data_IF_389294895109
#
_entry.id   IF_389294895109
#
_cell.length_a   1.000
_cell.length_b   1.000
_cell.length_c   1.000
_cell.angle_alpha   90.00
_cell.angle_beta   90.00
_cell.angle_gamma   90.00
#
_symmetry.space_group_name_H-M   'P 1'
#
loop_
_entity.id
_entity.type
_entity.pdbx_description
1 polymer ?
#
# COMPACT_ATOMS: atom_id res chain seq x y z
N UNK A 1 3.07 22.82 27.94
CA UNK A 1 2.14 24.30 28.31
C UNK A 1 0.60 24.17 28.56
N UNK A 2 0.24 24.85 29.37
CA UNK A 2 -0.45 24.60 30.57
C UNK A 2 -1.98 24.55 30.00
N UNK A 3 -2.20 24.96 28.91
CA UNK A 3 -4.27 25.18 28.56
C UNK A 3 -3.82 24.14 27.48
N UNK A 4 -2.85 22.92 26.83
CA UNK A 4 -3.12 22.49 25.28
C UNK A 4 -3.37 20.75 26.25
N UNK A 5 -4.11 20.27 25.56
CA UNK A 5 -4.37 18.59 25.75
C UNK A 5 -4.02 17.88 24.43
N UNK A 6 -3.26 16.91 24.88
CA UNK A 6 -2.56 15.95 23.69
C UNK A 6 -3.45 14.73 24.06
N UNK A 7 -3.77 14.00 22.66
CA UNK A 7 -4.70 12.43 22.59
C UNK A 7 -3.80 11.78 21.88
N UNK A 8 -2.63 10.93 22.25
CA UNK A 8 -2.13 9.96 21.80
C UNK A 8 -3.09 8.74 20.97
N UNK A 9 -3.30 8.68 19.75
CA UNK A 9 -4.19 8.22 19.15
C UNK A 9 -3.34 6.38 18.47
N UNK A 10 -4.03 5.70 18.48
CA UNK A 10 -3.62 4.49 18.11
C UNK A 10 -1.91 3.96 17.34
N UNK A 11 -2.34 4.85 16.50
CA UNK A 11 -1.19 5.22 15.39
C UNK A 11 0.36 5.21 16.62
N UNK A 12 -0.27 5.56 17.74
CA UNK A 12 1.06 6.17 18.45
C UNK A 12 1.49 4.86 19.75
N UNK A 13 1.01 3.97 19.39
CA UNK A 13 0.84 3.21 20.22
C UNK A 13 1.89 2.48 19.61
N UNK A 14 2.77 1.60 20.99
CA UNK A 14 4.09 0.71 20.74
C UNK A 14 5.40 1.51 20.45
N UNK A 15 5.49 2.83 20.25
CA UNK A 15 6.04 3.71 19.69
C UNK A 15 7.30 4.45 20.89
N UNK A 16 8.47 4.57 20.53
CA UNK A 16 9.52 4.90 21.83
C UNK A 16 8.82 6.41 22.01
N UNK A 17 9.54 6.73 23.30
CA UNK A 17 9.02 8.18 24.40
C UNK A 17 9.58 9.29 23.10
N UNK A 18 10.94 8.70 22.10
CA UNK A 18 11.59 9.94 21.72
C UNK A 18 10.92 10.29 20.63
N UNK A 19 10.03 8.96 19.34
CA UNK A 19 9.59 9.33 18.29
C UNK A 19 7.93 10.09 19.01
N UNK A 20 7.24 9.98 19.60
CA UNK A 20 6.39 10.66 20.98
C UNK A 20 6.56 12.39 20.46
N UNK A 21 7.95 12.13 21.49
CA UNK A 21 8.31 14.43 22.10
C UNK A 21 8.79 14.43 20.65
N UNK A 22 9.62 14.06 19.92
CA UNK A 22 9.46 14.45 18.45
C UNK A 22 8.28 14.71 17.86
N UNK A 23 7.29 14.01 17.70
CA UNK A 23 5.91 14.35 16.66
C UNK A 23 5.21 15.80 17.61
N UNK A 24 5.36 15.66 18.87
CA UNK A 24 4.83 16.34 19.81
C UNK A 24 5.41 17.74 19.22
N UNK A 25 6.55 17.82 19.65
CA UNK A 25 7.40 18.98 19.31
C UNK A 25 7.43 19.93 17.94
N UNK A 26 6.97 18.90 16.92
CA UNK A 26 6.25 19.37 15.20
C UNK A 26 5.15 20.23 15.46
N UNK A 27 4.53 19.33 15.81
CA UNK A 27 3.02 20.05 16.02
C UNK A 27 3.15 21.16 16.47
N UNK A 28 3.81 21.55 17.99
CA UNK A 28 4.22 22.47 18.97
C UNK A 28 4.83 23.48 18.32
N UNK A 29 5.67 23.60 17.08
CA UNK A 29 6.74 24.21 16.55
C UNK A 29 5.65 24.67 15.06
N UNK A 30 4.53 24.07 14.34
CA UNK A 30 3.34 24.35 13.44
C UNK A 30 2.73 25.27 14.10
N UNK A 31 1.81 24.96 15.51
CA UNK A 31 0.98 26.09 15.90
C UNK A 31 1.34 27.02 16.97
N UNK A 32 3.01 27.60 16.89
CA UNK A 32 3.82 28.83 16.92
C UNK A 32 3.47 29.21 15.90
N UNK A 33 3.98 28.84 14.84
CA UNK A 33 4.19 29.39 13.53
C UNK A 33 2.49 29.93 13.01
N UNK A 34 1.85 29.45 13.51
CA UNK A 34 0.34 29.49 13.02
C UNK A 34 -0.35 30.91 13.59
N UNK A 35 0.14 30.72 15.13
CA UNK A 35 0.28 32.34 16.27
C UNK A 35 1.02 32.89 15.80
N UNK A 36 2.05 32.84 15.03
CA UNK A 36 3.09 34.32 14.45
C UNK A 36 1.89 35.25 13.51
N UNK A 37 1.80 34.24 12.42
CA UNK A 37 0.95 34.67 11.21
C UNK A 37 -0.29 35.59 11.47
N UNK A 38 -1.12 34.61 12.13
CA UNK A 38 -2.58 35.23 12.30
C UNK A 38 -2.47 36.58 13.28
N UNK A 39 -1.05 36.87 14.38
CA UNK A 39 -0.66 38.40 14.80
C UNK A 39 -0.49 39.45 13.61
N UNK A 40 0.12 38.60 12.45
CA UNK A 40 0.90 39.23 11.65
C UNK A 40 0.06 40.02 10.32
N UNK A 41 -1.30 39.18 9.91
CA UNK A 41 -1.91 39.72 9.24
C UNK A 41 -3.23 40.09 9.21
N UNK A 42 -3.96 40.74 8.44
CA UNK A 42 -5.49 41.51 8.86
C UNK A 42 -5.92 39.60 8.22
N UNK A 43 -7.56 39.88 8.89
CA UNK A 43 -8.39 38.38 8.25
C UNK A 43 -8.94 39.39 7.12
N UNK A 44 -9.58 38.30 5.71
CA UNK A 44 -9.25 37.20 5.70
C UNK A 44 -7.78 36.61 4.86
N UNK A 45 -7.10 35.76 5.56
CA UNK A 45 -5.92 35.40 5.09
C UNK A 45 -5.70 33.68 5.33
N UNK A 46 -5.23 32.93 3.84
CA UNK A 46 -4.70 31.36 4.15
C UNK A 46 -4.02 31.30 5.26
N UNK A 47 -4.45 31.24 6.61
CA UNK A 47 -3.79 30.30 7.73
C UNK A 47 -2.17 29.56 7.44
N UNK A 48 -2.88 28.36 6.86
CA UNK A 48 -2.76 26.96 6.78
C UNK A 48 -2.65 26.16 5.52
N UNK A 49 -2.28 25.75 5.04
CA UNK A 49 -3.27 24.73 4.04
C UNK A 49 -2.03 23.51 3.51
N UNK A 50 -3.04 22.42 4.20
CA UNK A 50 -2.01 20.80 4.16
C UNK A 50 -2.16 20.46 2.97
N UNK A 51 -2.51 20.73 1.67
CA UNK A 51 -2.37 20.15 0.42
C UNK A 51 -1.96 19.87 -0.57
N UNK A 52 -0.57 20.25 0.06
CA UNK A 52 0.45 19.71 -0.90
C UNK A 52 1.17 17.76 -0.31
N UNK A 53 1.14 17.08 -1.75
CA UNK A 53 1.65 15.99 -1.08
C UNK A 53 2.93 15.75 -0.66
N UNK A 54 3.94 16.51 -1.05
CA UNK A 54 5.01 16.79 -0.53
C UNK A 54 5.24 16.76 0.88
N UNK A 55 4.65 18.07 1.23
CA UNK A 55 4.38 18.58 2.60
C UNK A 55 4.02 17.68 3.33
N UNK A 56 2.98 16.87 3.25
CA UNK A 56 2.12 15.79 3.79
C UNK A 56 3.95 14.49 3.88
N UNK A 57 4.47 14.16 3.03
CA UNK A 57 5.31 13.23 3.30
C UNK A 57 6.40 13.65 3.93
N UNK A 58 6.70 15.15 4.18
CA UNK A 58 7.89 15.69 4.83
C UNK A 58 7.46 15.60 6.53
N UNK A 59 5.79 15.93 6.58
CA UNK A 59 5.69 15.69 7.63
C UNK A 59 5.19 14.20 8.71
N UNK A 60 5.23 13.56 7.51
CA UNK A 60 5.19 11.82 7.91
C UNK A 60 6.14 10.91 8.02
N UNK A 61 7.05 11.22 7.15
CA UNK A 61 7.99 10.43 6.70
C UNK A 61 9.63 11.00 7.00
N UNK A 62 9.34 12.35 7.59
CA UNK A 62 10.86 12.96 7.51
C UNK A 62 11.47 12.55 9.33
N UNK A 63 11.87 11.16 9.36
CA UNK A 63 12.26 10.80 10.25
C UNK A 63 14.18 10.97 10.68
N UNK A 64 15.01 10.84 11.42
CA UNK A 64 16.17 11.12 11.82
C UNK A 64 16.95 10.42 11.19
N UNK A 65 16.60 9.21 10.30
CA UNK A 65 17.86 7.96 9.99
C UNK A 65 17.48 8.41 8.47
N UNK A 66 16.47 9.30 7.89
CA UNK A 66 16.50 9.71 6.43
C UNK A 66 17.94 10.49 6.24
N UNK A 67 18.64 10.01 5.45
CA UNK A 67 19.86 10.72 5.27
C UNK A 67 19.49 12.10 3.89
N UNK A 68 19.15 12.04 3.11
CA UNK A 68 18.42 13.05 1.79
C UNK A 68 16.99 13.44 1.73
N UNK A 69 16.87 14.43 1.12
CA UNK A 69 15.28 14.68 0.63
C UNK A 69 15.77 15.41 -1.01
N UNK A 70 15.07 14.67 -1.78
CA UNK A 70 15.92 15.21 -3.58
C UNK A 70 14.40 15.43 -4.16
N UNK A 71 14.08 16.40 -4.66
CA UNK A 71 12.70 17.23 -5.10
C UNK A 71 13.17 17.52 -6.27
N UNK A 72 13.11 17.51 -7.70
CA UNK A 72 13.13 17.58 -9.10
C UNK A 72 12.27 18.80 -9.57
N UNK A 73 11.33 19.15 -8.71
CA UNK A 73 10.20 20.04 -8.98
C UNK A 73 10.65 21.50 -8.45
N UNK A 74 10.80 22.29 -8.85
CA UNK A 74 11.21 23.58 -8.50
C UNK A 74 10.23 24.31 -7.82
N UNK A 75 9.11 24.57 -7.74
CA UNK A 75 7.89 24.47 -7.26
C UNK A 75 8.03 23.86 -6.10
N UNK A 76 7.69 22.74 -6.22
CA UNK A 76 7.63 21.87 -4.98
C UNK A 76 8.94 21.92 -3.97
N UNK A 77 10.10 22.44 -4.54
CA UNK A 77 11.13 22.30 -3.79
C UNK A 77 11.50 23.43 -3.09
N UNK A 78 11.08 24.46 -3.30
CA UNK A 78 10.89 26.25 -2.87
C UNK A 78 9.87 26.09 -1.28
N UNK A 79 8.41 25.30 -1.96
CA UNK A 79 7.07 25.04 -0.82
C UNK A 79 8.21 23.97 0.43
N UNK A 80 9.11 23.66 -0.06
CA UNK A 80 9.81 22.25 0.50
C UNK A 80 10.40 23.20 1.72
N UNK A 81 11.68 23.60 0.85
CA UNK A 81 12.42 24.35 1.82
C UNK A 81 11.92 25.73 2.61
N UNK A 82 11.26 26.49 2.68
CA UNK A 82 9.80 26.96 3.24
C UNK A 82 9.35 26.32 4.72
N UNK A 83 8.87 25.25 4.56
CA UNK A 83 8.15 24.36 5.44
C UNK A 83 9.51 24.05 6.41
N UNK A 84 10.21 23.36 5.82
CA UNK A 84 11.58 22.90 6.46
C UNK A 84 12.17 23.74 7.35
N UNK A 85 12.31 25.26 7.02
CA UNK A 85 12.75 25.80 7.41
C UNK A 85 12.20 27.09 8.83
N UNK A 86 10.95 26.45 8.55
CA UNK A 86 10.06 27.11 10.00
C UNK A 86 9.87 25.94 10.83
N UNK A 87 9.67 24.56 10.20
CA UNK A 87 9.22 23.61 11.40
C UNK A 87 10.43 22.57 12.06
N UNK A 88 11.35 22.65 11.04
CA UNK A 88 12.56 21.73 11.24
C UNK A 88 13.69 22.05 10.53
N UNK A 89 14.56 23.54 11.12
CA UNK A 89 15.15 23.76 10.69
C UNK A 89 16.30 22.56 10.28
N UNK A 90 16.69 22.06 11.34
CA UNK A 90 18.14 20.93 11.51
C UNK A 90 17.86 20.33 10.53
N UNK A 91 16.85 19.74 9.60
CA UNK A 91 17.04 19.29 8.37
C UNK A 91 17.09 19.73 7.20
N UNK A 92 17.05 20.97 6.76
CA UNK A 92 17.29 21.24 5.69
C UNK A 92 18.51 21.67 4.66
N UNK A 93 19.36 21.30 5.90
CA UNK A 93 20.45 20.40 5.34
C UNK A 93 20.23 19.24 4.13
N UNK A 94 19.33 18.83 4.94
CA UNK A 94 19.06 17.22 4.08
C UNK A 94 18.54 17.00 2.42
N UNK A 95 17.39 18.67 2.14
CA UNK A 95 17.31 18.90 0.97
C UNK A 95 18.20 19.30 0.67
N UNK A 96 17.68 19.18 -1.21
CA UNK A 96 18.42 18.72 -2.15
C UNK A 96 17.70 19.04 -3.44
N UNK A 97 18.04 20.05 -4.12
CA UNK A 97 17.26 20.10 -5.37
C UNK A 97 17.78 19.25 -6.52
N UNK A 98 17.20 18.75 -7.28
CA UNK A 98 17.85 17.71 -8.63
C UNK A 98 17.62 18.38 -9.47
N UNK A 99 18.71 18.49 -10.25
CA UNK A 99 18.61 18.99 -11.16
C UNK A 99 19.94 18.04 -12.29
N UNK A 100 19.34 16.79 -12.46
CA UNK A 100 20.02 16.48 -13.22
C UNK A 100 19.39 15.76 -14.52
N UNK A 101 19.90 15.43 -16.00
CA UNK A 101 19.60 14.81 -17.27
C UNK A 101 18.54 13.98 -17.05
N UNK A 102 18.99 12.71 -16.29
CA UNK A 102 18.57 11.70 -15.95
C UNK A 102 16.75 11.80 -14.77
N UNK A 103 16.09 11.26 -15.31
CA UNK A 103 14.46 11.67 -14.56
C UNK A 103 15.15 11.20 -13.04
N UNK A 104 14.26 11.86 -12.14
CA UNK A 104 14.82 11.09 -10.51
C UNK A 104 14.24 10.10 -10.05
N UNK A 105 12.98 9.39 -11.06
CA UNK A 105 12.58 8.12 -9.91
C UNK A 105 13.09 7.13 -11.60
N UNK A 106 13.42 7.51 -12.30
CA UNK A 106 14.87 6.03 -13.30
C UNK A 106 15.74 6.31 -13.01
N UNK A 107 16.55 7.24 -12.22
CA UNK A 107 18.39 7.22 -11.39
C UNK A 107 17.69 6.55 -10.31
N UNK A 108 16.53 6.35 -9.41
CA UNK A 108 16.72 5.57 -8.67
C UNK A 108 16.19 4.52 -8.58
N UNK A 109 15.83 3.66 -10.01
CA UNK A 109 15.23 2.67 -10.42
C UNK A 109 13.87 2.68 -9.49
N UNK A 110 12.86 3.55 -8.90
CA UNK A 110 12.08 3.75 -8.68
C UNK A 110 10.39 3.10 -9.44
N UNK A 111 10.49 3.57 -10.84
CA UNK A 111 9.82 3.40 -11.85
C UNK A 111 9.02 1.81 -11.46
N UNK A 112 9.95 0.87 -11.79
CA UNK A 112 9.66 -0.18 -12.01
C UNK A 112 9.10 -0.70 -10.57
N UNK A 113 9.25 -0.27 -9.29
CA UNK A 113 8.67 -0.49 -8.11
C UNK A 113 7.36 0.09 -8.47
N UNK A 114 7.18 1.37 -8.95
CA UNK A 114 5.64 1.55 -8.35
C UNK A 114 4.86 0.73 -9.72
N UNK A 115 5.14 0.18 -10.67
CA UNK A 115 4.57 -0.27 -11.52
C UNK A 115 4.42 -1.40 -10.90
N UNK A 116 5.58 -2.25 -10.43
CA UNK A 116 5.17 -3.42 -9.48
C UNK A 116 3.78 -3.46 -8.51
N UNK A 117 3.70 -1.74 -7.98
CA UNK A 117 2.60 -2.09 -7.28
C UNK A 117 1.19 -2.26 -7.56
N UNK A 118 1.43 -2.02 -9.14
CA UNK A 118 -0.07 -2.13 -9.60
C UNK A 118 -0.68 -3.64 -10.47
N UNK A 119 0.87 -4.20 -10.61
CA UNK A 119 0.32 -5.94 -10.82
C UNK A 119 -0.19 -6.64 -9.81
N UNK A 120 -0.99 -7.98 -10.76
CA UNK A 120 -1.37 -8.55 -9.54
C UNK A 120 -0.51 -10.06 -9.15
N UNK A 121 0.25 -9.30 -9.24
CA UNK A 121 2.05 -10.76 -8.85
C UNK A 121 3.29 -10.41 -8.90
N UNK A 122 3.72 -10.27 -7.99
CA UNK A 122 4.94 -10.08 -7.49
C UNK A 122 6.21 -11.05 -7.81
N UNK A 123 7.02 -10.71 -8.28
CA UNK A 123 8.19 -12.01 -8.16
C UNK A 123 9.35 -11.85 -7.19
N UNK A 124 9.60 -12.97 -6.99
CA UNK A 124 10.89 -13.34 -5.94
C UNK A 124 12.15 -13.29 -6.35
N UNK A 125 13.03 -12.96 -5.17
CA UNK A 125 14.60 -13.25 -6.26
C UNK A 125 14.84 -14.51 -6.45
N UNK A 126 14.34 -15.33 -5.06
CA UNK A 126 14.48 -16.95 -5.54
C UNK A 126 13.82 -17.69 -6.68
N UNK A 127 12.71 -16.55 -7.51
CA UNK A 127 12.13 -16.98 -8.73
C UNK A 127 10.52 -17.61 -8.18
N UNK A 128 10.54 -17.38 -7.29
CA UNK A 128 9.11 -17.95 -6.74
C UNK A 128 8.30 -16.49 -7.09
N UNK A 129 6.62 -16.52 -7.25
CA UNK A 129 5.67 -15.44 -6.77
C UNK A 129 5.04 -15.20 -5.13
N UNK A 130 4.45 -13.74 -5.31
CA UNK A 130 3.41 -13.54 -4.73
C UNK A 130 1.99 -12.77 -5.75
N UNK A 131 0.99 -13.70 -5.05
CA UNK A 131 0.02 -12.82 -6.17
C UNK A 131 -0.58 -12.35 -4.59
N UNK A 132 -1.52 -11.21 -5.31
CA UNK A 132 -2.15 -10.18 -3.90
C UNK A 132 -3.77 -10.23 -4.71
N UNK A 133 -4.71 -10.50 -4.10
CA UNK A 133 -5.84 -10.63 -4.71
C UNK A 133 -6.74 -9.80 -3.91
N UNK A 134 -7.74 -8.39 -4.26
CA UNK A 134 -8.47 -7.98 -3.37
C UNK A 134 -10.03 -8.86 -3.76
N UNK A 135 -10.78 -9.23 -2.40
CA UNK A 135 -11.94 -9.07 -2.63
C UNK A 135 -13.06 -8.27 -1.99
N UNK A 136 -14.23 -8.49 -1.79
CA UNK A 136 -15.28 -7.35 -1.74
C UNK A 136 -14.59 -7.45 0.48
N UNK A 137 -13.97 -8.36 0.98
CA UNK A 137 -14.12 -8.59 2.08
C UNK A 137 -12.48 -8.56 2.75
N UNK A 138 -11.97 -9.31 2.29
CA UNK A 138 -10.40 -9.47 2.78
C UNK A 138 -9.17 -9.28 1.65
N UNK A 139 -8.17 -9.09 1.60
CA UNK A 139 -7.05 -9.63 0.73
C UNK A 139 -6.36 -10.70 1.11
N UNK A 140 -6.46 -11.68 -0.42
CA UNK A 140 -5.85 -12.70 -0.74
C UNK A 140 -4.31 -13.03 -1.21
N UNK A 141 -3.11 -13.72 -0.02
CA UNK A 141 -2.41 -13.60 -0.65
C UNK A 141 -1.43 -15.26 -1.06
N UNK A 142 -1.48 -15.22 -2.16
CA UNK A 142 -1.03 -16.88 -2.71
C UNK A 142 0.38 -16.70 -2.27
N UNK A 143 1.37 -18.02 -2.20
CA UNK A 143 2.57 -18.02 -2.55
C UNK A 143 2.78 -18.72 -3.37
N UNK A 144 3.26 -18.76 -4.64
CA UNK A 144 3.82 -19.71 -5.72
C UNK A 144 5.38 -19.98 -5.33
N UNK A 145 5.72 -21.39 -5.37
CA UNK A 145 7.16 -21.82 -5.97
C UNK A 145 7.52 -21.76 -7.16
N UNK A 146 8.95 -21.25 -7.43
CA UNK A 146 9.82 -21.58 -8.86
C UNK A 146 9.10 -23.30 -9.15
N UNK A 147 9.57 -23.45 -10.42
CA UNK A 147 9.10 -24.32 -10.83
C UNK A 147 11.06 -25.10 -10.87
N UNK A 148 11.87 -24.75 -10.07
CA UNK A 148 12.78 -25.10 -10.63
C UNK A 148 13.49 -25.57 -9.19
N UNK A 149 12.89 -26.98 -8.50
CA UNK A 149 12.95 -27.34 -7.25
C UNK A 149 14.62 -27.82 -7.31
N UNK A 150 15.45 -27.58 -7.40
CA UNK A 150 16.74 -27.65 -7.23
C UNK A 150 17.34 -28.03 -5.79
N UNK A 151 16.88 -28.17 -4.83
CA UNK A 151 16.83 -28.66 -3.57
C UNK A 151 16.41 -29.88 -3.56
N UNK A 152 17.36 -30.92 -2.55
CA UNK A 152 17.06 -32.11 -2.58
C UNK A 152 16.04 -32.25 -1.32
N UNK A 153 15.22 -31.14 -0.57
CA UNK A 153 14.72 -31.01 0.48
C UNK A 153 13.31 -30.18 0.05
N UNK A 154 12.14 -30.34 -0.20
CA UNK A 154 10.66 -29.79 -0.41
C UNK A 154 10.83 -28.63 0.51
N UNK A 155 10.96 -29.19 2.01
CA UNK A 155 10.86 -28.41 3.06
C UNK A 155 11.82 -27.38 2.97
N UNK A 156 12.58 -27.46 2.93
CA UNK A 156 13.76 -26.45 3.06
C UNK A 156 13.12 -25.18 1.64
N UNK A 157 13.15 -26.11 0.30
CA UNK A 157 12.51 -25.01 -0.61
C UNK A 157 11.56 -24.06 -0.36
N UNK A 158 10.52 -24.57 0.62
CA UNK A 158 8.96 -24.29 1.02
C UNK A 158 9.48 -22.94 2.07
N UNK A 159 10.38 -23.93 2.97
CA UNK A 159 10.33 -22.38 4.10
C UNK A 159 11.46 -21.27 3.54
N UNK A 160 12.46 -21.29 2.54
CA UNK A 160 13.07 -20.21 1.99
C UNK A 160 12.27 -19.38 1.36
N UNK A 161 11.17 -20.33 0.05
CA UNK A 161 10.15 -19.47 -0.10
C UNK A 161 9.30 -18.34 0.86
N UNK A 162 8.98 -19.25 1.65
CA UNK A 162 8.03 -18.92 2.64
C UNK A 162 9.12 -17.52 2.93
N UNK A 163 10.08 -17.89 3.80
CA UNK A 163 10.17 -16.78 4.61
C UNK A 163 10.71 -15.29 3.68
N UNK A 164 11.50 -15.63 2.30
CA UNK A 164 11.06 -14.57 1.50
C UNK A 164 10.22 -13.64 1.04
N UNK A 165 8.92 -14.26 0.96
CA UNK A 165 7.24 -13.75 0.63
C UNK A 165 7.18 -12.99 1.89
N UNK A 166 7.38 -13.33 3.26
CA UNK A 166 6.71 -12.56 4.24
C UNK A 166 7.55 -11.54 4.16
N UNK A 167 8.68 -11.34 3.98
CA UNK A 167 9.64 -10.00 3.67
C UNK A 167 8.56 -9.06 2.20
N UNK A 168 8.74 -9.63 1.21
CA UNK A 168 8.53 -8.94 0.43
C UNK A 168 6.61 -8.69 0.72
N UNK A 169 5.69 -9.71 1.42
CA UNK A 169 4.20 -9.35 1.76
C UNK A 169 4.15 -8.29 2.84
N UNK A 170 5.06 -7.73 3.66
CA UNK A 170 5.00 -6.81 4.48
C UNK A 170 5.91 -5.80 3.60
N UNK A 171 6.66 -5.40 2.68
CA UNK A 171 6.56 -4.30 1.49
C UNK A 171 5.97 -3.96 0.76
N UNK A 172 4.50 -5.09 0.31
CA UNK A 172 3.76 -4.55 -0.70
C UNK A 172 2.53 -4.07 0.27
N UNK A 173 2.25 -4.90 1.04
CA UNK A 173 1.14 -4.05 2.55
C UNK A 173 1.62 -2.53 2.49
N UNK A 174 2.52 -2.29 2.77
CA UNK A 174 3.05 -0.46 2.55
C UNK A 174 3.10 0.09 1.23
N UNK A 175 3.21 -0.55 0.43
CA UNK A 175 3.71 0.65 -1.16
C UNK A 175 2.27 0.54 -1.49
N UNK A 176 1.24 -0.38 -1.24
CA UNK A 176 -0.51 -0.52 -1.83
C UNK A 176 -1.45 -0.13 -0.62
N UNK A 177 -1.01 0.20 0.45
CA UNK A 177 -1.73 1.05 1.29
C UNK A 177 -2.71 -0.36 2.02
N UNK A 178 -2.82 -1.69 2.03
CA UNK A 178 -3.48 -2.83 1.90
C UNK A 178 -3.69 -2.82 3.53
N UNK A 179 -4.89 -2.64 4.24
CA UNK A 179 -5.68 -3.11 5.16
C UNK A 179 -6.51 -3.65 5.73
N UNK A 180 -7.22 -3.83 5.94
CA UNK A 180 -8.28 -4.51 6.75
C UNK A 180 -7.96 -6.11 6.73
N UNK A 181 -8.78 -6.87 6.89
CA UNK A 181 -8.21 -8.55 7.16
C UNK A 181 -7.45 -8.89 5.93
N UNK A 182 -6.45 -9.62 6.22
CA UNK A 182 -5.41 -10.20 5.64
C UNK A 182 -5.04 -11.56 5.48
N UNK A 183 -5.29 -12.28 4.60
CA UNK A 183 -5.06 -13.93 4.91
C UNK A 183 -4.08 -14.37 3.68
N UNK A 184 -2.85 -14.64 4.31
CA UNK A 184 -1.58 -15.22 3.65
C UNK A 184 -1.48 -17.20 3.50
N UNK A 185 -1.47 -17.33 2.34
CA UNK A 185 -1.99 -19.04 1.53
C UNK A 185 -0.17 -19.23 1.69
N UNK A 186 0.49 -20.06 2.55
CA UNK A 186 1.90 -20.28 2.81
C UNK A 186 2.26 -21.65 1.91
N UNK A 187 3.06 -21.89 1.54
CA UNK A 187 3.46 -23.27 0.81
C UNK A 187 3.79 -24.05 1.76
N UNK A 188 3.03 -25.20 2.25
CA UNK A 188 2.93 -26.27 2.89
C UNK A 188 4.20 -26.82 3.61
N UNK A 189 4.01 -26.81 5.09
CA UNK A 189 5.47 -27.06 6.03
C UNK A 189 5.00 -28.01 6.91
N UNK A 190 5.51 -28.90 6.94
CA UNK A 190 5.18 -30.19 8.19
C UNK A 190 5.79 -30.17 9.43
N UNK A 191 7.15 -29.49 9.38
CA UNK A 191 8.00 -28.67 10.58
C UNK A 191 7.41 -27.65 11.20
N UNK A 192 6.89 -28.27 12.50
CA UNK A 192 6.12 -26.83 13.42
C UNK A 192 7.50 -25.49 13.60
N UNK A 193 8.88 -25.83 13.28
CA UNK A 193 9.96 -25.05 13.99
C UNK A 193 10.01 -24.01 12.92
N UNK A 194 9.90 -24.48 11.73
CA UNK A 194 10.21 -23.57 9.98
C UNK A 194 8.51 -23.07 10.08
N UNK A 195 7.75 -23.42 10.49
CA UNK A 195 6.27 -22.24 10.32
C UNK A 195 6.60 -21.20 11.23
N UNK A 196 7.23 -21.44 12.66
CA UNK A 196 7.45 -20.60 13.51
C UNK A 196 8.34 -19.27 13.19
N UNK A 197 9.46 -19.88 12.19
CA UNK A 197 10.15 -19.33 11.90
C UNK A 197 10.02 -18.13 10.60
N UNK A 198 9.04 -18.41 9.65
CA UNK A 198 7.90 -17.62 8.62
C UNK A 198 7.22 -16.64 9.79
N UNK A 199 6.36 -17.08 10.67
CA UNK A 199 5.93 -16.31 11.50
C UNK A 199 6.75 -15.51 12.28
N UNK A 200 7.76 -15.12 12.81
CA UNK A 200 8.61 -14.75 13.63
C UNK A 200 9.93 -13.70 12.61
N UNK A 201 9.85 -14.20 10.75
CA UNK A 201 10.18 -12.77 9.90
C UNK A 201 8.81 -12.01 9.19
N UNK A 202 7.59 -12.19 9.00
CA UNK A 202 6.61 -11.44 9.35
C UNK A 202 6.73 -10.43 10.03
N UNK A 203 7.14 -11.01 11.46
CA UNK A 203 6.47 -10.14 12.47
C UNK A 203 7.71 -8.91 12.44
N UNK A 204 9.00 -9.44 12.04
CA UNK A 204 10.24 -8.53 12.10
C UNK A 204 9.88 -7.73 10.89
N UNK A 205 9.71 -8.34 9.37
CA UNK A 205 9.54 -7.38 8.46
C UNK A 205 8.28 -6.34 8.73
N UNK A 206 6.95 -6.92 9.52
CA UNK A 206 6.02 -5.64 9.72
C UNK A 206 6.51 -4.58 10.63
N UNK A 207 7.19 -4.51 11.69
CA UNK A 207 7.60 -3.56 12.65
C UNK A 207 7.88 -2.51 11.95
N UNK A 208 8.41 -2.05 10.49
CA UNK A 208 8.64 -0.95 10.18
C UNK A 208 7.20 -0.08 9.56
N UNK A 209 6.03 -0.83 9.83
CA UNK A 209 4.86 -0.36 9.49
C UNK A 209 4.85 0.88 10.43
N UNK A 210 3.85 1.72 10.05
CA UNK A 210 3.14 2.80 11.01
C UNK A 210 1.72 2.26 11.45
N UNK A 211 1.12 1.28 10.65
CA UNK A 211 0.08 0.79 10.92
C UNK A 211 -0.34 -0.09 12.15
N UNK A 212 -1.00 0.23 12.74
CA UNK A 212 -1.16 -0.96 13.49
C UNK A 212 -1.49 -2.77 13.02
N UNK A 213 -0.79 -3.67 13.44
CA UNK A 213 -1.07 -4.71 12.49
C UNK A 213 -1.18 -6.05 13.77
N UNK A 214 -2.48 -6.86 14.17
CA UNK A 214 -2.52 -7.95 14.57
C UNK A 214 -1.71 -9.52 13.45
N UNK A 215 -1.06 -10.35 13.84
CA UNK A 215 -0.62 -11.71 13.04
C UNK A 215 -1.36 -12.83 13.90
N UNK A 216 -1.83 -13.79 13.12
CA UNK A 216 -2.08 -15.20 13.96
C UNK A 216 -1.14 -15.78 13.88
N UNK A 217 -1.54 -16.94 13.94
CA UNK A 217 -0.38 -18.06 13.80
C UNK A 217 -0.73 -19.13 12.34
N UNK A 218 0.13 -19.91 11.65
CA UNK A 218 -0.12 -20.47 10.91
C UNK A 218 -1.40 -21.40 11.46
N UNK A 219 -2.31 -21.29 10.62
CA UNK A 219 -2.97 -22.73 10.74
C UNK A 219 -2.66 -24.22 10.41
N UNK A 220 -3.12 -25.15 10.53
CA UNK A 220 -3.15 -26.37 9.91
C UNK A 220 -3.52 -26.67 8.47
N UNK A 221 -4.31 -25.36 8.01
CA UNK A 221 -4.27 -25.40 6.45
C UNK A 221 -3.18 -24.26 5.55
N UNK A 222 -2.42 -24.13 6.30
CA UNK A 222 -1.15 -23.30 6.05
C UNK A 222 -1.46 -21.75 5.62
N UNK A 223 -2.56 -21.65 6.57
CA UNK A 223 -2.85 -20.13 5.81
C UNK A 223 -2.46 -19.19 7.10
N UNK A 224 -2.47 -17.93 7.06
CA UNK A 224 -2.26 -17.18 7.90
C UNK A 224 -3.26 -16.04 8.14
N UNK A 225 -3.99 -15.71 8.96
CA UNK A 225 -4.94 -14.68 9.37
C UNK A 225 -3.75 -13.53 9.89
N UNK A 226 -4.05 -11.89 9.14
CA UNK A 226 -3.23 -10.81 9.69
C UNK A 226 -4.71 -9.92 9.58
N UNK A 227 -4.68 -8.95 10.72
CA UNK A 227 -5.18 -7.41 10.24
C UNK A 227 -4.52 -6.57 10.36
N UNK A 228 -4.45 -5.68 9.33
CA UNK A 228 -3.92 -4.02 9.16
C UNK A 228 -4.75 -3.12 9.11
N UNK A 229 -4.73 -2.29 10.57
CA UNK A 229 -5.47 -0.91 10.17
C UNK A 229 -5.44 0.13 9.05
N UNK A 230 -6.54 0.26 8.28
CA UNK A 230 -6.53 1.23 7.08
C UNK A 230 -5.74 2.47 7.53
N UNK A 231 -5.29 3.04 7.08
CA UNK A 231 -4.89 4.49 7.17
C UNK A 231 -5.15 5.33 5.79
N UNK A 232 -5.09 4.77 4.78
CA UNK A 232 -5.25 5.89 3.56
C UNK A 232 -6.38 4.37 2.90
N UNK A 233 -7.15 5.06 2.00
CA UNK A 233 -7.65 3.93 0.90
C UNK A 233 -6.13 3.47 -0.28
N UNK A 234 -6.71 1.95 -0.19
CA UNK A 234 -5.93 1.70 -0.84
C UNK A 234 -5.24 2.19 -2.68
N UNK A 235 -4.14 1.49 -2.89
CA UNK A 235 -3.60 2.82 -4.08
C UNK A 235 -4.27 2.15 -5.35
N UNK A 236 -4.92 1.26 -4.94
CA UNK A 236 -5.83 0.35 -6.25
C UNK A 236 -6.98 1.09 -6.34
N UNK A 237 -7.79 1.44 -5.19
CA UNK A 237 -9.36 2.28 -4.73
C UNK A 237 -8.91 3.71 -4.91
N UNK A 238 -7.44 4.48 -5.15
CA UNK A 238 -7.63 5.54 -5.71
C UNK A 238 -7.11 5.99 -6.53
N UNK A 239 -6.44 4.84 -7.64
CA UNK A 239 -5.99 5.28 -8.98
C UNK A 239 -6.83 3.88 -9.91
N UNK A 240 -7.37 3.62 -9.71
CA UNK A 240 -7.85 1.89 -10.64
C UNK A 240 -9.37 2.29 -10.99
N UNK A 241 -9.89 2.03 -12.12
CA UNK A 241 -11.02 2.13 -12.30
C UNK A 241 -11.46 0.53 -12.86
N UNK A 242 -12.79 0.15 -12.22
CA UNK A 242 -13.30 -1.06 -12.23
C UNK A 242 -13.57 -1.42 -14.03
N UNK A 243 -12.88 -2.30 -14.38
CA UNK A 243 -13.29 -3.00 -15.77
C UNK A 243 -15.12 -2.58 -16.35
N UNK A 244 -15.23 -1.75 -17.24
CA UNK A 244 -16.69 -2.12 -17.74
C UNK A 244 -17.19 -3.24 -18.32
N UNK A 245 -15.75 -3.76 -18.85
CA UNK A 245 -16.21 -5.65 -19.68
C UNK A 245 -16.66 -6.56 -18.74
N UNK A 246 -15.68 -6.55 -17.26
CA UNK A 246 -15.97 -7.71 -16.45
C UNK A 246 -16.67 -6.99 -14.80
N UNK A 247 -17.16 -6.22 -15.16
CA UNK A 247 -17.61 -5.27 -13.95
C UNK A 247 -16.14 -5.82 -12.46
N UNK A 248 -14.99 -6.01 -12.92
CA UNK A 248 -14.21 -6.65 -11.61
C UNK A 248 -13.90 -7.88 -11.40
N UNK A 249 -14.70 -8.70 -11.83
CA UNK A 249 -14.66 -10.27 -11.87
C UNK A 249 -12.99 -10.79 -12.60
N UNK A 250 -12.64 -10.19 -13.00
CA UNK A 250 -11.76 -10.19 -13.90
C UNK A 250 -11.35 -11.86 -15.01
N UNK A 251 -12.87 -12.11 -15.23
CA UNK A 251 -13.30 -12.70 -16.55
C UNK A 251 -14.88 -12.43 -17.05
N UNK A 252 -14.84 -13.21 -18.18
CA UNK A 252 -16.39 -13.13 -19.19
C UNK A 252 -16.79 -14.10 -19.74
N UNK A 253 -18.15 -14.42 -20.10
CA UNK A 253 -18.62 -15.42 -20.62
C UNK A 253 -17.39 -15.43 -21.97
N UNK A 254 -17.28 -17.14 -22.10
CA UNK A 254 -16.65 -17.45 -23.42
C UNK A 254 -18.06 -17.10 -24.64
N UNK A 255 -17.49 -17.10 -25.96
CA UNK A 255 -18.59 -16.68 -27.35
C UNK A 255 -19.87 -18.01 -26.90
N UNK A 256 -19.19 -19.10 -27.27
CA UNK A 256 -20.58 -20.25 -27.08
C UNK A 256 -21.19 -19.80 -25.83
N UNK A 257 -20.67 -19.52 -24.87
CA UNK A 257 -21.89 -19.31 -23.60
C UNK A 257 -22.53 -18.46 -23.64
N UNK A 258 -22.19 -17.19 -24.23
CA UNK A 258 -22.41 -15.85 -24.40
C UNK A 258 -23.95 -15.84 -25.55
N UNK A 259 -23.51 -17.06 -26.53
CA UNK A 259 -24.20 -17.18 -27.88
C UNK A 259 -25.85 -17.91 -27.51
N UNK A 260 -25.22 -19.33 -26.27
CA UNK A 260 -26.54 -19.65 -26.03
C UNK A 260 -27.27 -19.38 -25.11
N UNK A 261 -27.01 -18.27 -24.58
CA UNK A 261 -27.48 -17.31 -23.57
C UNK A 261 -28.26 -16.26 -24.36
N UNK A 262 -28.04 -16.08 -25.59
CA UNK A 262 -29.17 -15.12 -26.53
C UNK A 262 -29.94 -15.71 -27.52
N UNK A 263 -29.32 -16.79 -27.76
CA UNK A 263 -30.24 -17.51 -28.36
C UNK A 263 -31.62 -17.97 -27.07
N UNK A 264 -31.59 -18.37 -26.10
CA UNK A 264 -32.60 -18.39 -24.67
C UNK A 264 -33.62 -17.07 -24.95
N UNK A 265 -32.74 -16.17 -24.65
CA UNK A 265 -33.79 -14.78 -24.50
C UNK A 265 -34.01 -15.03 -25.95
N UNK A 266 -33.87 -15.21 -27.10
CA UNK A 266 -34.76 -14.70 -28.61
C UNK A 266 -35.79 -15.63 -28.29
N UNK A 267 -35.80 -17.17 -28.02
CA UNK A 267 -36.51 -18.33 -27.75
C UNK A 267 -37.58 -17.64 -26.61
N UNK A 268 -36.89 -16.90 -25.85
CA UNK A 268 -38.27 -16.77 -25.13
C UNK A 268 -39.22 -15.01 -25.41
N UNK A 269 -38.63 -14.74 -25.97
CA UNK A 269 -39.24 -13.61 -26.51
C UNK A 269 -40.20 -13.42 -27.69
N UNK A 270 -39.47 -14.63 -28.56
CA UNK A 270 -39.86 -15.05 -29.95
C UNK A 270 -41.89 -15.81 -29.51
N UNK A 271 -41.71 -16.42 -28.10
CA UNK A 271 -43.15 -16.76 -27.65
C UNK A 271 -44.33 -16.18 -27.06
N UNK A 272 -43.76 -14.99 -26.74
CA UNK A 272 -44.57 -13.80 -26.50
C UNK A 272 -45.69 -13.09 -27.59
N UNK A 273 -47.11 -13.54 -27.62
CA UNK A 273 -47.86 -13.19 -28.92
C UNK A 273 -47.67 -11.69 -29.35
N UNK A 274 -47.25 -10.59 -28.13
CA UNK A 274 -47.43 -9.65 -29.06
C UNK A 274 -45.72 -9.51 -29.94
N UNK A 275 -44.64 -9.74 -29.84
CA UNK A 275 -43.62 -10.15 -30.59
C UNK A 275 -43.45 -9.91 -32.03
N UNK A 276 -43.58 -9.21 -32.50
CA UNK A 276 -43.84 -9.16 -34.06
C UNK A 276 -42.63 -9.42 -34.56
N UNK A 277 -41.10 -8.82 -33.88
CA UNK A 277 -39.91 -8.70 -34.59
C UNK A 277 -38.81 -8.48 -33.63
N UNK A 278 -37.92 -9.07 -33.22
CA UNK A 278 -36.61 -9.22 -32.62
C UNK A 278 -35.09 -8.64 -33.37
N UNK A 279 -34.83 -8.05 -33.03
CA UNK A 279 -33.52 -7.54 -33.03
C UNK A 279 -32.10 -7.94 -32.11
N UNK A 280 -31.55 -8.38 -31.94
CA UNK A 280 -30.21 -8.69 -30.98
C UNK A 280 -29.17 -7.93 -32.26
N UNK A 281 -28.69 -6.78 -31.31
CA UNK A 281 -27.09 -6.50 -31.33
C UNK A 281 -26.27 -6.76 -30.33
N UNK A 282 -25.25 -7.25 -31.03
CA UNK A 282 -23.88 -8.04 -30.35
C UNK A 282 -22.69 -6.87 -30.59
N UNK A 283 -21.54 -7.25 -29.82
CA UNK A 283 -20.45 -6.29 -29.52
C UNK A 283 -20.02 -6.50 -30.72
#
# INVERSE_FOLDING_TARGET
PDQMRVILRTAGIERTTDELEWDLNNLLAIWEAIKTVIVKKEAPFLVYKESNAVLRALRDYLTFDIGEILIDEKKAYDDAKEFISQVMPQNLKKLKYYDEDVPLFTNYQIESQIESAYTHSVDLPSGGSVVIDHTEALVSIDINSAKSTKGSDIEETALATNVESAIEIARQLRLRDLGGLIVIDFIDMHVYKNQREVENQLRKAVKEDRARIQIGKISRFGLLEMSRQRLRPALSESNQLICPRCSGIGSIRSVESLALAILRIIGEEARKDMTVKIIAQLP
#
